data_IF_387069976163
#
_entry.id   IF_387069976163
#
_cell.length_a   1.000
_cell.length_b   1.000
_cell.length_c   1.000
_cell.angle_alpha   90.00
_cell.angle_beta   90.00
_cell.angle_gamma   90.00
#
_symmetry.space_group_name_H-M   'P 1'
#
loop_
_entity.id
_entity.type
_entity.pdbx_description
1 polymer ?
#
# COMPACT_ATOMS: atom_id res chain seq x y z
N UNK A 1 -11.93 17.19 9.14
CA UNK A 1 -13.00 17.12 10.27
C UNK A 1 -13.96 17.53 9.25
N UNK A 2 -15.26 16.88 8.97
CA UNK A 2 -16.53 17.42 8.45
C UNK A 2 -17.26 17.18 10.10
N UNK A 3 -17.99 18.89 9.71
CA UNK A 3 -18.85 19.10 10.68
C UNK A 3 -21.12 19.18 9.81
N UNK A 4 -21.32 18.95 10.96
CA UNK A 4 -22.89 18.83 10.46
C UNK A 4 -23.41 19.73 9.74
N UNK A 5 -22.86 21.43 9.91
CA UNK A 5 -23.11 22.46 9.31
C UNK A 5 -22.36 22.30 7.69
N UNK A 6 -21.41 22.14 7.25
CA UNK A 6 -21.29 21.80 6.12
C UNK A 6 -22.03 20.87 5.70
N UNK A 7 -22.86 21.08 4.70
CA UNK A 7 -23.42 20.48 3.44
C UNK A 7 -22.71 19.85 2.28
N UNK A 8 -21.66 19.99 2.63
CA UNK A 8 -21.05 19.29 1.90
C UNK A 8 -20.48 17.45 2.27
N UNK A 9 -20.57 16.49 1.25
CA UNK A 9 -20.24 15.26 2.38
C UNK A 9 -18.71 14.98 1.17
N UNK A 10 -18.08 15.70 0.82
CA UNK A 10 -16.51 15.55 0.46
C UNK A 10 -15.91 16.84 0.90
N UNK A 11 -13.92 16.48 1.26
CA UNK A 11 -13.32 17.56 1.50
C UNK A 11 -12.44 17.36 0.24
N UNK A 12 -12.43 18.90 -0.40
CA UNK A 12 -11.26 18.80 -1.56
C UNK A 12 -10.32 19.00 -0.99
N UNK A 13 -8.88 18.22 -1.60
CA UNK A 13 -7.46 18.72 -1.22
C UNK A 13 -6.98 19.35 -2.33
N UNK A 14 -6.55 20.45 -2.68
CA UNK A 14 -5.51 21.46 -3.52
C UNK A 14 -4.47 20.73 -3.54
N UNK A 15 -3.57 19.94 -4.26
CA UNK A 15 -2.14 19.50 -4.01
C UNK A 15 -1.87 20.51 -5.36
N UNK A 16 -0.69 20.93 -4.79
CA UNK A 16 -0.16 22.44 -5.83
C UNK A 16 1.35 21.39 -6.44
N UNK A 17 1.54 21.87 -7.60
CA UNK A 17 2.89 21.18 -8.41
C UNK A 17 2.58 19.75 -8.57
N UNK A 18 1.92 19.11 -8.63
CA UNK A 18 2.10 17.69 -8.57
C UNK A 18 0.47 17.16 -9.27
N UNK A 19 0.70 16.43 -10.34
CA UNK A 19 -0.41 15.22 -10.85
C UNK A 19 -0.48 14.40 -10.31
N UNK A 20 -2.10 14.54 -10.01
CA UNK A 20 -2.94 13.74 -9.32
C UNK A 20 -2.91 12.39 -9.75
N UNK A 21 -2.91 11.27 -9.20
CA UNK A 21 -3.83 10.08 -10.26
C UNK A 21 -4.03 8.82 -9.22
N UNK A 22 -5.25 8.24 -9.24
CA UNK A 22 -5.74 7.39 -8.44
C UNK A 22 -5.70 5.95 -9.33
N UNK A 23 -5.37 4.86 -8.37
CA UNK A 23 -5.01 3.57 -9.03
C UNK A 23 -6.81 3.13 -9.38
N UNK A 24 -6.86 1.96 -9.41
CA UNK A 24 -8.15 1.03 -8.95
C UNK A 24 -8.55 0.88 -8.02
N UNK A 25 -7.44 0.68 -7.24
CA UNK A 25 -6.38 0.92 -6.31
C UNK A 25 -7.79 1.88 -5.06
N UNK A 26 -8.41 3.28 -5.58
CA UNK A 26 -7.97 4.50 -4.41
C UNK A 26 -7.14 4.75 -3.64
N UNK A 27 -5.78 4.37 -4.45
CA UNK A 27 -4.23 4.89 -3.63
C UNK A 27 -4.41 5.99 -4.54
N UNK A 28 -3.96 7.46 -3.67
CA UNK A 28 -3.98 8.46 -4.61
C UNK A 28 -2.38 8.51 -4.64
N UNK A 29 -1.59 8.34 -5.92
CA UNK A 29 -0.64 8.90 -6.39
C UNK A 29 -0.56 10.67 -6.75
N UNK A 30 1.02 11.18 -5.64
CA UNK A 30 0.53 12.84 -6.52
C UNK A 30 2.22 12.90 -6.66
N UNK A 31 2.18 12.93 -8.12
CA UNK A 31 3.51 13.50 -8.89
C UNK A 31 4.18 14.50 -8.94
N UNK A 32 5.61 14.99 -8.27
CA UNK A 32 5.47 16.34 -7.94
C UNK A 32 6.97 16.27 -9.77
N UNK A 33 6.46 18.02 -10.25
CA UNK A 33 6.96 18.39 -11.30
C UNK A 33 8.62 17.41 -11.33
N UNK A 34 9.44 17.71 -9.94
CA UNK A 34 10.87 17.07 -9.66
C UNK A 34 11.03 15.21 -9.30
N UNK A 35 9.72 15.21 -10.47
CA UNK A 35 9.59 13.24 -10.57
C UNK A 35 9.58 12.55 -9.37
N UNK A 36 9.43 13.08 -7.77
CA UNK A 36 9.19 12.72 -6.42
C UNK A 36 7.65 12.50 -6.81
N UNK A 37 7.85 11.11 -5.60
CA UNK A 37 5.78 10.61 -5.91
C UNK A 37 5.85 10.48 -4.52
N UNK A 38 4.54 10.90 -4.47
CA UNK A 38 4.08 10.82 -2.54
C UNK A 38 2.80 10.02 -2.54
N UNK A 39 2.50 9.06 -2.17
CA UNK A 39 1.75 7.70 -1.72
C UNK A 39 0.34 8.38 -0.70
N UNK A 40 -0.81 8.72 -0.76
CA UNK A 40 -1.71 8.57 -0.09
C UNK A 40 -2.74 7.31 0.03
N UNK A 41 -2.44 6.72 1.34
CA UNK A 41 -2.97 5.49 1.43
C UNK A 41 -4.79 6.02 1.73
N UNK A 42 -5.78 5.01 0.89
CA UNK A 42 -7.44 5.24 0.88
C UNK A 42 -7.51 5.90 2.46
N UNK A 43 -8.09 6.21 2.32
CA UNK A 43 -9.16 6.86 3.69
C UNK A 43 -9.54 6.42 4.65
N UNK A 44 -9.35 6.51 6.26
CA UNK A 44 -9.93 5.30 6.96
C UNK A 44 -10.59 6.51 8.20
N UNK A 45 -12.04 6.66 7.40
CA UNK A 45 -13.08 7.13 8.10
C UNK A 45 -13.85 6.62 8.95
N UNK A 46 -13.95 7.20 10.18
CA UNK A 46 -15.00 6.84 11.66
C UNK A 46 -15.69 8.46 11.61
N UNK A 47 -16.88 7.84 12.64
CA UNK A 47 -17.78 9.06 12.60
C UNK A 47 -17.79 9.35 14.09
N UNK A 48 -18.35 9.95 15.12
CA UNK A 48 -18.27 10.27 16.00
C UNK A 48 -18.51 9.41 17.90
N UNK A 49 -19.14 7.92 16.76
CA UNK A 49 -19.22 6.71 17.66
C UNK A 49 -17.68 5.91 17.35
N UNK A 50 -17.46 5.64 16.53
CA UNK A 50 -15.94 5.20 15.91
C UNK A 50 -16.51 4.46 15.13
N UNK A 51 -18.08 4.39 14.21
CA UNK A 51 -18.47 3.49 13.80
C UNK A 51 -17.01 3.78 12.42
N UNK A 52 -17.21 2.69 11.28
CA UNK A 52 -16.35 2.98 10.26
C UNK A 52 -17.65 3.64 9.00
N UNK A 53 -17.13 4.69 8.64
CA UNK A 53 -17.79 5.49 7.41
C UNK A 53 -17.15 4.97 6.27
N UNK A 54 -17.65 4.58 4.59
CA UNK A 54 -17.43 4.57 3.51
C UNK A 54 -16.87 5.57 2.89
N UNK A 55 -15.81 5.72 2.59
CA UNK A 55 -15.04 6.59 1.90
C UNK A 55 -14.28 6.19 0.40
N UNK A 56 -14.20 7.27 -0.08
CA UNK A 56 -13.24 7.11 -0.96
C UNK A 56 -12.74 8.57 -1.84
N UNK A 57 -11.39 8.15 -2.67
CA UNK A 57 -10.73 9.09 -3.49
C UNK A 57 -11.62 9.50 -4.86
N UNK A 58 -11.55 10.46 -5.25
CA UNK A 58 -11.82 10.84 -6.50
C UNK A 58 -11.12 12.08 -7.01
N UNK A 59 -10.46 11.96 -8.28
CA UNK A 59 -9.62 13.33 -9.15
C UNK A 59 -10.62 13.98 -9.73
N UNK A 60 -10.18 15.40 -10.12
CA UNK A 60 -10.88 16.47 -10.79
C UNK A 60 -9.37 17.06 -10.85
N UNK A 61 -8.71 17.10 -12.58
CA UNK A 61 -7.17 17.68 -12.32
C UNK A 61 -6.34 17.62 -11.71
N UNK A 62 -5.95 18.88 -11.02
CA UNK A 62 -4.89 18.42 -9.63
C UNK A 62 -5.47 18.07 -8.32
N UNK A 63 -6.61 18.26 -8.32
CA UNK A 63 -7.13 18.09 -7.17
C UNK A 63 -7.99 16.17 -6.55
N UNK A 64 -7.36 16.02 -4.89
CA UNK A 64 -7.43 14.99 -4.72
C UNK A 64 -8.88 15.32 -3.76
N UNK A 65 -10.07 14.38 -3.84
CA UNK A 65 -11.43 15.04 -3.23
C UNK A 65 -11.60 13.64 -2.27
N UNK A 66 -11.43 13.76 -1.51
CA UNK A 66 -12.05 12.59 -0.06
C UNK A 66 -13.68 12.59 -0.56
N UNK A 67 -14.72 11.77 -0.92
CA UNK A 67 -16.03 11.73 -0.63
C UNK A 67 -16.73 10.57 -0.10
N UNK A 68 -17.67 10.77 1.08
CA UNK A 68 -18.24 10.05 1.63
C UNK A 68 -19.00 9.58 1.22
N UNK A 69 -19.17 7.85 1.34
CA UNK A 69 -20.77 7.15 0.93
C UNK A 69 -22.03 7.94 1.69
N UNK A 70 -23.08 7.92 1.29
CA UNK A 70 -24.01 8.64 1.98
C UNK A 70 -24.75 7.56 2.99
N UNK A 71 -24.56 7.57 3.62
CA UNK A 71 -24.71 6.46 5.34
C UNK A 71 -25.98 7.93 5.52
N UNK A 72 -26.67 7.86 6.14
CA UNK A 72 -27.98 8.92 6.71
C UNK A 72 -27.69 8.82 8.19
N UNK A 73 -27.17 7.40 8.80
CA UNK A 73 -26.76 7.60 10.18
C UNK A 73 -25.43 8.04 10.91
N UNK A 74 -24.38 8.70 9.80
CA UNK A 74 -22.89 8.75 10.48
C UNK A 74 -23.10 10.35 11.71
N UNK A 75 -23.16 10.00 12.66
CA UNK A 75 -22.91 10.94 13.59
C UNK A 75 -21.59 11.83 13.24
N UNK A 76 -21.80 12.93 13.48
CA UNK A 76 -20.65 14.04 13.36
C UNK A 76 -20.10 14.17 14.95
N UNK A 77 -18.67 14.47 15.39
CA UNK A 77 -17.47 14.85 13.81
C UNK A 77 -17.64 13.40 13.15
N UNK A 78 -17.13 13.54 11.72
CA UNK A 78 -16.56 12.79 10.97
C UNK A 78 -14.61 13.24 10.59
N UNK A 79 -14.26 12.33 11.30
CA UNK A 79 -12.84 12.03 11.69
C UNK A 79 -12.16 11.13 10.54
N UNK A 80 -11.28 11.54 9.01
CA UNK A 80 -10.88 11.03 7.81
C UNK A 80 -9.45 11.18 8.57
N UNK A 81 -8.88 10.06 8.61
CA UNK A 81 -7.18 9.78 8.58
C UNK A 81 -7.09 8.68 7.55
N UNK A 82 -5.89 9.88 6.89
CA UNK A 82 -5.02 9.11 5.89
C UNK A 82 -3.45 9.19 6.13
N UNK A 83 -2.72 8.37 5.57
CA UNK A 83 -1.76 8.29 5.59
C UNK A 83 -0.24 8.65 4.27
N UNK A 84 0.28 9.76 4.38
CA UNK A 84 1.14 10.32 3.39
C UNK A 84 2.66 9.63 3.20
N UNK A 85 2.81 9.11 2.02
CA UNK A 85 4.51 8.72 2.60
C UNK A 85 5.02 8.85 0.93
N UNK A 86 6.48 9.08 0.85
CA UNK A 86 7.20 8.81 -0.01
C UNK A 86 7.47 7.56 -0.34
N UNK A 87 7.33 6.42 0.26
CA UNK A 87 7.38 5.02 0.24
C UNK A 87 6.97 4.26 0.67
N UNK A 88 6.62 2.91 0.51
CA UNK A 88 5.68 2.23 1.44
C UNK A 88 6.57 1.42 1.65
N UNK A 89 7.92 1.00 1.26
CA UNK A 89 9.05 0.30 1.45
C UNK A 89 9.92 1.31 2.62
N UNK A 90 10.65 0.34 3.53
CA UNK A 90 12.39 1.44 4.10
C UNK A 90 13.23 -0.09 4.31
N UNK A 91 14.27 0.40 4.75
CA UNK A 91 15.23 -0.51 5.09
C UNK A 91 15.90 -2.25 3.75
N UNK A 92 15.26 -1.31 2.46
CA UNK A 92 15.95 -2.21 1.43
C UNK A 92 16.99 -2.22 1.32
N UNK A 93 17.25 -3.20 1.74
CA UNK A 93 19.41 -3.69 1.52
C UNK A 93 19.10 -5.46 0.81
N UNK A 94 20.47 -5.72 -0.06
CA UNK A 94 20.95 -6.92 -0.22
C UNK A 94 22.20 -7.31 0.54
N UNK A 95 21.85 -8.65 0.76
CA UNK A 95 23.13 -9.79 1.33
C UNK A 95 22.61 -11.08 1.24
N UNK A 96 24.07 -11.57 1.41
CA UNK A 96 24.19 -13.33 1.25
C UNK A 96 23.37 -13.87 2.31
N UNK A 97 22.68 -14.61 1.39
CA UNK A 97 22.63 -16.15 2.35
C UNK A 97 22.21 -17.47 1.65
N UNK A 98 22.93 -18.16 1.93
CA UNK A 98 22.77 -19.67 1.46
C UNK A 98 24.22 -19.16 -0.12
N UNK A 99 25.09 -18.74 0.50
CA UNK A 99 26.00 -18.53 -0.91
C UNK A 99 25.15 -17.83 -1.99
N UNK A 100 23.70 -17.23 -2.24
CA UNK A 100 23.36 -16.68 -3.35
C UNK A 100 22.37 -15.50 -2.62
N UNK A 101 22.08 -14.37 -3.28
CA UNK A 101 21.34 -12.82 -2.63
C UNK A 101 20.33 -13.02 -2.21
N UNK A 102 20.33 -12.62 -1.25
CA UNK A 102 18.83 -12.25 -0.43
C UNK A 102 18.52 -10.87 -0.47
N UNK A 103 17.23 -10.73 -1.09
CA UNK A 103 16.95 -9.45 -0.64
C UNK A 103 15.65 -8.93 0.32
N UNK A 104 16.30 -7.55 1.52
CA UNK A 104 15.60 -7.27 2.77
C UNK A 104 14.54 -6.19 2.61
N UNK A 105 13.73 -6.26 3.11
CA UNK A 105 13.07 -4.81 3.36
C UNK A 105 12.01 -5.38 4.45
N UNK A 106 11.08 -3.79 5.03
CA UNK A 106 10.36 -3.93 5.60
C UNK A 106 9.02 -2.71 5.43
N UNK A 107 7.71 -3.19 5.74
CA UNK A 107 6.52 -2.20 5.10
C UNK A 107 7.09 -0.52 6.24
N UNK A 108 7.04 0.55 5.34
CA UNK A 108 6.97 1.62 6.12
C UNK A 108 5.77 1.53 6.99
N UNK A 109 5.51 2.78 7.73
CA UNK A 109 3.73 2.61 8.95
C UNK A 109 3.01 3.06 7.51
N UNK A 110 2.93 3.76 6.89
CA UNK A 110 2.27 4.04 4.88
C UNK A 110 1.91 2.58 4.13
N UNK A 111 3.38 1.94 4.23
CA UNK A 111 3.12 0.65 3.94
C UNK A 111 2.59 -0.55 4.73
N UNK A 112 1.88 -0.17 5.72
CA UNK A 112 1.34 -0.99 6.80
C UNK A 112 -0.06 -0.17 6.40
N UNK A 113 -0.49 0.80 6.32
CA UNK A 113 -1.61 1.52 6.49
C UNK A 113 -2.57 1.00 5.33
N UNK A 114 -1.64 0.99 4.31
CA UNK A 114 -2.14 0.33 3.09
C UNK A 114 -2.34 -1.08 3.05
N UNK A 115 -1.29 -2.19 3.12
CA UNK A 115 -1.46 -3.28 3.99
C UNK A 115 -3.44 -3.66 4.39
N UNK A 116 -3.05 -2.72 5.53
CA UNK A 116 -4.85 -3.15 6.10
C UNK A 116 -6.08 -2.73 5.44
N UNK A 117 -5.81 -2.00 4.32
CA UNK A 117 -7.09 -1.24 3.68
C UNK A 117 -7.25 -2.27 2.98
N UNK A 118 -7.18 -3.31 3.37
CA UNK A 118 -7.71 -4.48 1.99
C UNK A 118 -7.57 -4.85 1.07
N UNK A 119 -8.60 -5.55 -0.15
CA UNK A 119 -8.14 -5.98 -1.20
C UNK A 119 -7.43 -5.02 -2.34
N UNK A 120 -7.76 -3.51 -2.05
CA UNK A 120 -7.20 -2.89 -2.62
C UNK A 120 -5.30 -2.62 -2.38
N UNK A 121 -5.36 -2.52 -1.03
CA UNK A 121 -3.73 -2.34 -0.34
C UNK A 121 -2.94 -3.58 -1.02
N UNK A 122 -3.65 -4.76 -1.34
CA UNK A 122 -3.25 -5.89 -2.03
C UNK A 122 -2.39 -5.43 -3.05
N UNK A 123 -3.46 -4.54 -4.02
CA UNK A 123 -3.19 -4.60 -5.22
C UNK A 123 -2.11 -3.65 -5.42
N UNK A 124 -2.13 -2.92 -4.85
CA UNK A 124 -1.29 -1.39 -4.61
C UNK A 124 0.04 -2.16 -3.80
N UNK A 125 0.21 -2.89 -2.87
CA UNK A 125 1.56 -3.41 -2.82
C UNK A 125 2.37 -4.58 -3.58
N UNK A 126 1.58 -4.88 -4.56
CA UNK A 126 1.64 -6.03 -5.62
C UNK A 126 2.33 -4.94 -6.77
N UNK A 127 1.62 -3.75 -7.41
CA UNK A 127 2.14 -2.83 -8.19
C UNK A 127 3.30 -1.92 -7.83
N UNK A 128 2.53 -0.67 -6.97
CA UNK A 128 3.27 0.55 -6.57
C UNK A 128 4.72 0.02 -5.70
N UNK A 129 4.08 -1.02 -4.94
CA UNK A 129 5.33 -1.76 -4.05
C UNK A 129 6.70 -2.27 -4.85
N UNK A 130 5.94 -3.03 -5.43
CA UNK A 130 7.23 -4.33 -6.59
C UNK A 130 7.56 -3.08 -7.25
N UNK A 131 7.50 -2.01 -7.45
CA UNK A 131 8.44 -1.10 -7.95
C UNK A 131 9.19 -0.62 -7.44
N UNK A 132 8.88 0.28 -6.40
CA UNK A 132 10.21 0.27 -5.37
C UNK A 132 11.31 -0.69 -5.24
N UNK A 133 10.94 -2.03 -5.12
CA UNK A 133 12.00 -2.88 -4.83
C UNK A 133 12.31 -3.60 -6.11
N UNK A 134 12.02 -3.21 -7.32
CA UNK A 134 12.67 -3.46 -8.61
C UNK A 134 13.28 -1.92 -9.15
N UNK A 135 13.17 -0.97 -8.81
CA UNK A 135 13.72 0.21 -8.88
C UNK A 135 14.87 -0.03 -7.67
N UNK A 136 14.96 -0.46 -6.79
CA UNK A 136 16.31 -0.53 -5.69
C UNK A 136 17.04 -1.81 -5.89
N UNK A 137 16.61 -2.63 -6.95
CA UNK A 137 17.49 -3.98 -6.81
C UNK A 137 16.99 -4.36 -8.78
N UNK A 138 17.55 -3.71 -9.66
CA UNK A 138 17.39 -4.04 -11.02
C UNK A 138 17.36 -5.59 -11.17
N UNK A 139 18.29 -6.66 -10.72
CA UNK A 139 18.38 -7.59 -10.65
C UNK A 139 17.49 -8.79 -9.88
N UNK A 140 16.63 -8.06 -9.09
CA UNK A 140 15.50 -9.14 -8.42
C UNK A 140 14.66 -10.14 -8.96
N UNK A 141 14.58 -9.43 -10.48
CA UNK A 141 13.50 -10.12 -11.54
C UNK A 141 14.30 -11.24 -12.28
N UNK A 142 15.64 -11.71 -12.10
CA UNK A 142 16.65 -12.97 -12.59
C UNK A 142 15.83 -14.25 -12.13
N UNK A 143 14.84 -14.12 -10.83
CA UNK A 143 14.18 -15.62 -10.11
C UNK A 143 13.24 -15.40 -10.32
N UNK A 144 12.34 -16.42 -11.10
CA UNK A 144 10.52 -16.46 -10.13
C UNK A 144 10.61 -16.25 -9.11
N UNK A 145 11.21 -17.13 -8.35
CA UNK A 145 10.80 -17.14 -6.67
C UNK A 145 10.74 -16.40 -5.96
N UNK A 146 11.54 -15.34 -6.56
CA UNK A 146 11.71 -13.69 -5.74
C UNK A 146 10.60 -12.67 -5.72
N UNK A 147 9.78 -12.91 -6.56
CA UNK A 147 8.49 -12.30 -7.43
C UNK A 147 7.91 -13.05 -6.50
N UNK A 148 7.47 -14.48 -6.12
CA UNK A 148 6.28 -15.04 -5.88
C UNK A 148 6.70 -15.07 -4.28
N UNK A 149 7.88 -14.82 -3.43
CA UNK A 149 8.17 -14.99 -2.23
C UNK A 149 7.63 -13.35 -1.68
N UNK A 150 7.66 -12.03 -2.89
CA UNK A 150 7.38 -10.92 -2.50
C UNK A 150 6.00 -10.65 -2.30
N UNK A 151 5.08 -11.45 -3.74
CA UNK A 151 3.71 -11.71 -3.74
C UNK A 151 2.69 -12.56 -2.08
N UNK A 152 4.04 -13.27 -1.72
CA UNK A 152 3.00 -14.34 -0.51
C UNK A 152 3.31 -12.95 0.68
N UNK A 153 4.51 -12.68 0.93
CA UNK A 153 4.74 -11.50 1.69
C UNK A 153 3.60 -10.55 1.63
N UNK A 154 2.87 -10.04 0.96
CA UNK A 154 1.78 -9.11 0.50
C UNK A 154 0.75 -9.34 0.92
N UNK A 155 0.33 -11.09 0.43
CA UNK A 155 -0.75 -11.47 1.29
C UNK A 155 -0.65 -11.91 2.56
N UNK A 156 0.83 -12.28 2.98
CA UNK A 156 0.49 -13.04 4.82
C UNK A 156 1.40 -11.85 5.20
N UNK A 157 1.81 -10.41 5.06
CA UNK A 157 2.38 -9.61 5.89
C UNK A 157 2.44 -10.12 7.63
N UNK A 158 1.66 -9.87 7.62
CA UNK A 158 1.54 -10.30 9.67
C UNK A 158 1.80 -11.52 10.17
N UNK A 159 1.74 -12.43 9.31
CA UNK A 159 2.35 -13.67 9.65
C UNK A 159 3.94 -14.39 9.31
N UNK A 160 4.17 -13.39 8.20
CA UNK A 160 5.57 -13.38 7.53
C UNK A 160 6.69 -13.06 8.26
N UNK A 161 6.93 -12.49 8.90
CA UNK A 161 7.71 -11.55 9.51
C UNK A 161 8.93 -10.48 8.43
N UNK A 162 10.17 -10.47 8.63
CA UNK A 162 10.78 -9.32 7.78
C UNK A 162 10.39 -9.79 6.64
N UNK A 163 10.52 -9.34 5.64
CA UNK A 163 10.64 -9.49 4.16
C UNK A 163 11.76 -9.76 3.58
N UNK A 164 12.11 -11.25 3.47
CA UNK A 164 13.58 -11.59 3.21
C UNK A 164 13.22 -12.67 2.10
N UNK A 165 13.71 -11.86 0.53
CA UNK A 165 13.37 -12.51 -0.82
C UNK A 165 14.98 -13.12 -0.94
N UNK A 166 14.38 -14.67 -0.88
CA UNK A 166 15.90 -15.59 -0.93
C UNK A 166 15.91 -16.12 -2.07
N UNK A 167 16.95 -15.49 -2.81
CA UNK A 167 16.93 -15.99 -4.38
C UNK A 167 17.52 -17.97 -4.47
N UNK A 168 18.43 -18.29 -3.84
CA UNK A 168 18.95 -19.58 -3.42
C UNK A 168 17.13 -20.99 -3.11
N UNK A 169 16.23 -19.97 -2.98
CA UNK A 169 14.98 -21.08 -2.95
C UNK A 169 14.58 -21.07 -4.24
N UNK A 170 13.65 -22.66 -4.57
CA UNK A 170 12.96 -22.89 -5.44
C UNK A 170 11.93 -21.97 -5.72
N UNK A 171 12.16 -21.87 -7.17
CA UNK A 171 10.63 -21.56 -7.50
C UNK A 171 9.62 -22.30 -7.40
N UNK A 172 8.23 -21.58 -6.96
CA UNK A 172 6.83 -22.15 -6.04
C UNK A 172 6.00 -22.98 -7.59
N UNK A 173 6.07 -24.13 -7.09
CA UNK A 173 4.89 -24.29 -7.88
C UNK A 173 3.70 -24.61 -7.53
N UNK A 174 2.57 -24.41 -8.51
CA UNK A 174 1.14 -23.94 -8.04
C UNK A 174 0.41 -24.65 -6.95
N UNK A 175 0.99 -26.11 -6.52
CA UNK A 175 0.50 -26.82 -5.17
C UNK A 175 1.24 -26.64 -3.98
N UNK A 176 2.23 -25.72 -3.57
CA UNK A 176 2.38 -25.31 -2.51
C UNK A 176 2.10 -23.96 -1.85
N UNK A 177 0.89 -23.88 -1.98
CA UNK A 177 0.23 -22.69 -1.37
C UNK A 177 -0.58 -23.06 -0.18
N UNK A 178 0.20 -24.69 0.41
CA UNK A 178 -0.34 -24.65 2.07
C UNK A 178 1.07 -24.32 2.61
N UNK A 179 2.01 -24.56 1.96
CA UNK A 179 3.18 -24.46 2.74
C UNK A 179 3.76 -22.99 3.27
N UNK A 180 3.04 -22.07 2.86
CA UNK A 180 3.55 -20.80 3.30
C UNK A 180 3.35 -20.30 4.57
N UNK A 181 2.34 -20.99 5.17
CA UNK A 181 2.06 -21.04 6.78
C UNK A 181 3.04 -21.04 7.63
N UNK A 182 3.43 -22.25 7.26
CA UNK A 182 4.67 -23.11 8.13
C UNK A 182 5.96 -22.22 7.86
N UNK A 183 6.01 -21.97 6.35
CA UNK A 183 7.13 -21.62 6.15
C UNK A 183 7.64 -19.92 6.06
N UNK A 184 6.71 -19.30 6.26
CA UNK A 184 6.52 -17.52 6.31
C UNK A 184 6.86 -17.22 5.08
N UNK A 185 6.16 -17.55 4.21
CA UNK A 185 6.56 -17.13 2.61
C UNK A 185 7.85 -17.01 1.86
N UNK A 186 8.87 -18.38 3.01
CA UNK A 186 9.50 -18.45 2.71
C UNK A 186 10.11 -20.38 1.90
N UNK A 187 9.39 -21.06 1.17
CA UNK A 187 9.27 -22.18 0.72
C UNK A 187 10.87 -22.83 0.11
#
# INVERSE_FOLDING_TARGET
MLDQDSKKNAVEFGVENAAVSLTADGLANLKAANGETWFVAPPLVSDARGHKVQAKFTTNGANLTLTLDKNHDAAYPIVANTVMATALFRNLYADFWKNDFRFNGDLTVAGWAVYISGPMGQLTLNNSGWKEWTKKFPDITNKPTLNQQYRCHVLGALAAGQWNLERARRNMSSNLWHDWFVKRCNW
#
